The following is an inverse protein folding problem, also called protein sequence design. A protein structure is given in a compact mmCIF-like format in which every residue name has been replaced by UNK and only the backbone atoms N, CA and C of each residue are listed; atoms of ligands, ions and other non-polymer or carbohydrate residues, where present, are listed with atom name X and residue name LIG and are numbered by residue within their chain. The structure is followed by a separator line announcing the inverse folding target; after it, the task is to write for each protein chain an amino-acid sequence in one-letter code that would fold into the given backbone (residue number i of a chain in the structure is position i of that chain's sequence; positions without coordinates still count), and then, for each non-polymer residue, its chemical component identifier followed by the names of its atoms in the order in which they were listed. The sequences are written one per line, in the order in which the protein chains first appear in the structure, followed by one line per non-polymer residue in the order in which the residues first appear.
data_IF_320977340625
#
_entry.id   IF_320977340625
#
_cell.length_a   1.000
_cell.length_b   1.000
_cell.length_c   1.000
_cell.angle_alpha   90.00
_cell.angle_beta   90.00
_cell.angle_gamma   90.00
#
_symmetry.space_group_name_H-M   'P 1'
#
loop_
_entity.id
_entity.type
_entity.pdbx_description
1 polymer ?
#
# COMPACT_ATOMS: atom_id res chain seq x y z
N UNK A 1 12.48 -10.16 24.26
CA UNK A 1 11.30 -10.14 23.26
C UNK A 1 11.62 -9.98 22.14
N UNK A 2 12.06 -10.93 21.02
CA UNK A 2 12.15 -10.91 19.63
C UNK A 2 10.95 -10.12 19.21
N UNK A 3 10.60 -8.75 18.94
CA UNK A 3 10.08 -8.20 17.92
C UNK A 3 10.21 -9.15 16.62
N UNK A 4 9.47 -9.88 15.88
CA UNK A 4 9.27 -9.84 14.89
C UNK A 4 9.20 -8.88 13.69
N UNK A 5 10.20 -8.54 12.86
CA UNK A 5 10.07 -7.19 12.50
C UNK A 5 8.85 -7.78 11.55
N UNK A 6 7.83 -7.21 10.77
CA UNK A 6 6.81 -7.20 9.55
C UNK A 6 7.27 -7.22 9.22
N UNK A 7 7.27 -8.54 8.03
CA UNK A 7 7.90 -8.62 6.92
C UNK A 7 6.90 -8.04 5.65
N UNK A 8 7.53 -7.36 4.93
CA UNK A 8 6.23 -5.76 4.36
C UNK A 8 5.67 -6.85 2.99
N UNK A 9 6.75 -7.44 2.30
CA UNK A 9 6.89 -8.06 0.60
C UNK A 9 7.18 -9.56 0.69
N UNK A 10 6.46 -11.00 1.94
CA UNK A 10 6.63 -12.07 1.92
C UNK A 10 6.53 -12.54 0.45
N UNK A 11 6.29 -13.68 0.74
CA UNK A 11 5.91 -14.74 -0.75
C UNK A 11 4.91 -14.56 -1.15
N UNK A 12 3.75 -14.13 -2.02
CA UNK A 12 2.48 -13.82 -1.98
C UNK A 12 1.77 -14.73 -1.79
N UNK A 13 1.06 -15.29 -0.75
CA UNK A 13 -0.06 -16.18 -0.43
C UNK A 13 -1.05 -15.78 -1.29
N UNK A 14 -1.40 -17.30 -1.65
CA UNK A 14 -3.42 -17.48 -2.82
C UNK A 14 -4.06 -17.26 -1.33
N UNK A 15 -4.70 -16.53 -1.40
CA UNK A 15 -6.38 -16.07 -0.47
C UNK A 15 -6.82 -17.67 0.31
N UNK A 16 -7.87 -17.47 1.06
CA UNK A 16 -8.05 -18.47 2.26
C UNK A 16 -9.32 -19.28 1.78
N UNK A 17 -10.02 -18.62 0.83
CA UNK A 17 -11.29 -18.74 0.00
C UNK A 17 -11.28 -19.99 -1.26
N UNK A 18 -12.02 -21.16 -1.09
CA UNK A 18 -12.17 -21.44 -2.33
C UNK A 18 -12.78 -20.31 -3.49
N UNK A 19 -13.28 -19.16 -3.60
CA UNK A 19 -13.60 -18.66 -4.38
C UNK A 19 -12.79 -17.51 -5.68
N UNK A 20 -11.61 -17.23 -4.67
CA UNK A 20 -10.55 -16.85 -4.95
C UNK A 20 -10.28 -16.97 -6.22
N UNK A 21 -10.04 -15.80 -7.63
CA UNK A 21 -9.09 -17.09 -8.69
C UNK A 21 -8.19 -17.58 -8.24
N UNK A 22 -7.55 -18.51 -8.71
CA UNK A 22 -6.26 -19.28 -8.73
C UNK A 22 -5.66 -18.45 -9.30
N UNK A 23 -4.33 -18.67 -9.10
CA UNK A 23 -3.03 -18.17 -10.16
C UNK A 23 -3.23 -18.76 -10.96
N UNK A 24 -2.83 -18.37 -12.67
CA UNK A 24 -2.29 -18.80 -13.55
C UNK A 24 -1.01 -19.71 -13.47
N UNK A 25 -0.85 -21.28 -14.20
CA UNK A 25 0.47 -21.81 -14.09
C UNK A 25 1.55 -20.39 -14.75
N UNK A 26 2.54 -20.69 -14.13
CA UNK A 26 3.86 -20.00 -14.93
C UNK A 26 4.93 -19.35 -13.79
N UNK A 27 3.97 -19.04 -12.55
CA UNK A 27 5.14 -18.21 -11.71
C UNK A 27 5.81 -19.33 -10.85
N UNK A 28 7.41 -18.95 -10.92
CA UNK A 28 8.37 -20.19 -9.88
C UNK A 28 9.10 -19.12 -8.82
N UNK A 29 9.65 -20.03 -8.62
CA UNK A 29 10.79 -19.22 -7.27
C UNK A 29 11.48 -18.44 -7.64
N UNK A 30 12.11 -17.90 -9.04
CA UNK A 30 12.94 -17.18 -9.53
C UNK A 30 11.76 -15.79 -9.65
N UNK A 31 11.03 -15.99 -10.87
CA UNK A 31 9.89 -14.95 -10.81
C UNK A 31 9.32 -14.17 -9.32
N UNK A 32 8.80 -15.23 -8.59
CA UNK A 32 8.44 -14.93 -7.10
C UNK A 32 9.30 -14.08 -6.36
N UNK A 33 10.73 -14.28 -6.39
CA UNK A 33 12.04 -13.47 -5.80
C UNK A 33 12.40 -12.28 -6.40
N UNK A 34 12.02 -12.21 -7.85
CA UNK A 34 11.72 -10.90 -8.62
C UNK A 34 10.48 -9.66 -8.33
N UNK A 35 9.67 -10.35 -8.29
CA UNK A 35 8.02 -9.69 -7.60
C UNK A 35 8.88 -8.83 -6.59
N UNK A 36 9.22 -9.64 -5.12
CA UNK A 36 9.03 -9.30 -3.92
C UNK A 36 10.10 -7.92 -4.32
N UNK A 37 11.33 -8.24 -5.01
CA UNK A 37 12.87 -7.58 -5.70
C UNK A 37 11.78 -6.18 -5.52
N UNK A 38 11.16 -6.53 -6.97
CA UNK A 38 10.19 -5.16 -7.50
C UNK A 38 9.48 -4.62 -6.55
N UNK A 39 8.59 -5.41 -5.67
CA UNK A 39 7.74 -4.10 -5.20
C UNK A 39 8.60 -3.80 -3.63
N UNK A 40 9.54 -4.27 -3.29
CA UNK A 40 10.45 -3.53 -2.00
C UNK A 40 11.49 -2.68 -2.53
N UNK A 41 11.66 -2.38 -3.82
CA UNK A 41 12.14 -1.45 -4.63
C UNK A 41 11.68 -0.13 -4.99
N UNK A 42 10.63 -0.34 -5.47
CA UNK A 42 9.07 0.31 -5.42
C UNK A 42 9.12 0.65 -4.30
N UNK A 43 8.47 0.30 -3.36
CA UNK A 43 8.35 0.94 -2.40
C UNK A 43 9.49 2.00 -1.62
N UNK A 44 10.58 1.71 -1.56
CA UNK A 44 11.77 2.26 -0.74
C UNK A 44 12.50 3.30 -1.77
N UNK A 45 12.21 3.30 -3.23
CA UNK A 45 12.65 4.34 -4.21
C UNK A 45 11.03 5.28 -4.35
N UNK A 46 10.09 4.66 -4.60
CA UNK A 46 9.58 5.66 -6.02
C UNK A 46 8.48 6.24 -4.82
N UNK A 47 7.91 7.41 -4.98
CA UNK A 47 6.46 7.94 -4.45
C UNK A 47 5.42 7.47 -5.19
N UNK A 48 4.22 7.61 -4.15
CA UNK A 48 2.86 7.05 -4.51
C UNK A 48 2.41 7.04 -5.94
N UNK A 49 3.16 8.58 -5.99
CA UNK A 49 2.53 9.68 -7.42
C UNK A 49 3.83 9.39 -8.40
N UNK A 50 3.10 9.22 -9.43
CA UNK A 50 4.44 10.09 -10.62
C UNK A 50 4.45 11.28 -11.31
N UNK A 51 3.64 11.81 -10.71
CA UNK A 51 3.38 13.38 -10.80
C UNK A 51 3.08 14.54 -9.93
N UNK A 52 2.63 15.67 -10.27
CA UNK A 52 2.52 16.44 -9.02
C UNK A 52 0.51 16.61 -9.60
N UNK A 53 0.05 15.69 -10.39
CA UNK A 53 -1.30 15.99 -10.05
C UNK A 53 -2.06 14.92 -9.85
N UNK A 54 -1.30 14.56 -8.16
CA UNK A 54 -1.82 12.91 -8.04
C UNK A 54 -2.17 11.91 -8.61
N UNK A 55 -1.56 11.29 -9.46
CA UNK A 55 -1.63 9.76 -10.50
C UNK A 55 -1.15 9.18 -10.14
N UNK A 56 -1.51 7.85 -9.16
CA UNK A 56 -0.83 6.65 -9.13
C UNK A 56 0.12 5.88 -9.50
N UNK A 57 1.52 5.45 -8.81
CA UNK A 57 2.51 4.74 -9.10
C UNK A 57 1.85 3.27 -9.49
N UNK A 58 2.05 2.73 -10.62
CA UNK A 58 1.04 1.87 -11.10
C UNK A 58 1.85 0.22 -11.25
N UNK A 59 3.18 0.39 -10.74
CA UNK A 59 4.15 -0.71 -10.87
C UNK A 59 3.57 -2.06 -9.97
N UNK A 60 3.39 -1.43 -8.51
CA UNK A 60 2.87 -2.38 -7.70
C UNK A 60 2.07 -3.39 -8.24
N UNK A 61 0.74 -3.04 -8.96
CA UNK A 61 -0.45 -3.80 -9.16
C UNK A 61 0.22 -4.73 -10.47
N UNK A 62 0.46 -3.97 -11.20
CA UNK A 62 1.02 -4.30 -12.48
C UNK A 62 2.02 -5.53 -12.45
N UNK A 63 2.91 -5.59 -11.16
CA UNK A 63 3.96 -6.56 -11.48
C UNK A 63 3.18 -8.01 -10.83
N UNK A 64 2.61 -7.34 -10.01
CA UNK A 64 1.69 -8.77 -9.37
C UNK A 64 0.66 -9.42 -9.99
N UNK A 65 -0.42 -8.55 -11.58
CA UNK A 65 -1.04 -8.87 -12.13
C UNK A 65 -0.08 -9.64 -13.30
N UNK A 66 0.95 -9.23 -13.63
CA UNK A 66 1.49 -10.18 -14.80
C UNK A 66 2.01 -11.58 -14.01
N UNK A 67 1.92 -11.66 -12.18
CA UNK A 67 2.92 -12.82 -11.45
C UNK A 67 1.48 -13.15 -11.62
N UNK A 68 0.86 -12.80 -11.61
CA UNK A 68 -0.77 -13.96 -11.39
C UNK A 68 -1.17 -14.55 -12.44
N UNK A 69 -0.65 -14.08 -13.73
CA UNK A 69 -0.58 -14.50 -15.51
C UNK A 69 0.41 -15.32 -15.54
N UNK A 70 1.15 -15.69 -14.30
CA UNK A 70 2.47 -16.63 -14.91
C UNK A 70 3.54 -16.04 -15.55
N UNK A 71 4.38 -14.95 -15.58
CA UNK A 71 5.04 -14.11 -15.92
C UNK A 71 6.11 -14.38 -15.37
N UNK A 72 6.94 -14.59 -16.39
CA UNK A 72 8.89 -14.85 -15.82
C UNK A 72 9.44 -14.09 -15.35
N UNK A 73 10.75 -14.23 -14.52
CA UNK A 73 11.85 -13.07 -13.78
C UNK A 73 11.57 -11.99 -14.60
N UNK A 74 11.99 -12.50 -15.86
CA UNK A 74 12.81 -11.64 -17.28
C UNK A 74 11.33 -10.30 -17.44
N UNK A 75 10.26 -11.23 -17.93
CA UNK A 75 9.04 -10.23 -18.00
C UNK A 75 8.75 -9.02 -16.50
N UNK A 76 9.25 -9.61 -15.26
CA UNK A 76 8.36 -8.90 -14.35
C UNK A 76 9.50 -7.71 -14.13
N UNK A 77 10.89 -7.47 -14.05
CA UNK A 77 11.66 -6.90 -14.67
C UNK A 77 11.91 -5.94 -15.70
N UNK A 78 11.50 -6.59 -16.64
CA UNK A 78 10.92 -5.66 -18.10
C UNK A 78 9.94 -4.83 -17.65
N UNK A 79 9.11 -5.13 -17.05
CA UNK A 79 7.63 -4.26 -16.71
C UNK A 79 7.86 -3.16 -15.66
N UNK A 80 8.91 -3.58 -14.60
CA UNK A 80 9.58 -2.75 -13.94
C UNK A 80 10.57 -1.44 -14.37
N UNK A 81 11.20 -2.09 -15.39
CA UNK A 81 12.41 -1.05 -15.86
C UNK A 81 11.26 0.03 -17.06
N UNK A 82 10.28 -0.29 -17.28
CA UNK A 82 9.55 0.12 -18.65
C UNK A 82 8.66 1.88 -17.27
N UNK A 83 8.44 1.26 -16.29
CA UNK A 83 7.71 2.15 -15.66
C UNK A 83 8.74 3.01 -14.57
N UNK A 84 9.40 2.48 -14.29
CA UNK A 84 10.41 3.59 -13.67
C UNK A 84 10.89 4.86 -14.13
N UNK A 85 11.25 4.89 -15.34
CA UNK A 85 11.51 6.55 -16.08
C UNK A 85 10.82 7.65 -15.74
N UNK A 86 8.80 6.90 -15.71
CA UNK A 86 7.66 7.98 -15.22
C UNK A 86 8.23 8.58 -13.79
N UNK A 87 8.50 7.83 -12.63
CA UNK A 87 8.15 7.99 -11.39
C UNK A 87 8.82 8.96 -10.99
N UNK A 88 8.16 9.49 -9.89
CA UNK A 88 8.52 10.51 -8.94
C UNK A 88 9.52 9.31 -7.93
N UNK A 89 10.80 10.10 -7.16
CA UNK A 89 11.28 9.65 -5.92
C UNK A 89 10.59 9.60 -4.90
N UNK A 90 10.73 9.35 -4.14
CA UNK A 90 10.33 8.65 -2.66
C UNK A 90 10.91 9.99 -1.89
N UNK A 91 9.98 10.76 -1.18
CA UNK A 91 10.11 12.13 -0.44
C UNK A 91 10.64 12.59 1.13
N UNK A 92 11.21 12.48 1.79
CA UNK A 92 11.76 12.73 3.33
C UNK A 92 10.09 13.39 4.27
N UNK A 93 9.49 12.89 4.39
CA UNK A 93 8.33 13.83 5.06
C UNK A 93 8.81 14.91 5.84
N UNK A 94 8.43 15.73 6.23
CA UNK A 94 8.49 17.13 7.06
C UNK A 94 8.43 16.62 8.66
N UNK A 95 7.87 15.95 9.03
CA UNK A 95 7.54 15.36 10.50
C UNK A 95 6.96 14.03 10.55
N UNK A 96 6.84 13.26 12.18
CA UNK A 96 6.23 11.71 11.56
C UNK A 96 4.74 12.14 12.28
N UNK A 97 4.27 11.08 11.46
CA UNK A 97 2.80 11.22 11.99
C UNK A 97 2.62 10.31 13.29
N UNK A 98 1.84 10.72 14.42
CA UNK A 98 1.20 9.77 15.47
C UNK A 98 -0.28 9.61 15.75
N UNK A 99 -0.86 8.80 16.00
CA UNK A 99 -2.39 9.41 16.92
C UNK A 99 -2.50 10.48 17.06
N UNK A 100 -1.72 11.33 17.85
CA UNK A 100 -2.15 13.00 18.55
C UNK A 100 -2.41 13.80 17.54
N UNK A 101 -1.79 13.55 16.32
CA UNK A 101 -1.68 14.02 14.89
C UNK A 101 -2.13 13.93 13.75
N UNK A 102 -2.91 12.73 13.85
CA UNK A 102 -3.21 11.81 12.89
C UNK A 102 -4.09 12.81 11.43
N UNK A 103 -5.16 13.50 12.03
CA UNK A 103 -5.78 14.12 11.12
C UNK A 103 -5.01 15.54 10.16
N UNK A 104 -4.11 15.52 10.92
CA UNK A 104 -3.60 16.94 10.70
C UNK A 104 -2.71 17.43 8.91
N UNK A 105 -2.66 16.23 8.42
CA UNK A 105 -2.37 15.90 7.49
C UNK A 105 -2.39 15.08 6.28
N UNK A 106 -3.69 14.68 6.52
CA UNK A 106 -4.57 13.61 5.87
C UNK A 106 -4.38 14.21 4.53
N UNK A 107 -3.84 13.86 3.18
CA UNK A 107 -3.98 14.47 2.02
C UNK A 107 -2.87 15.32 1.38
N UNK A 108 -1.56 15.08 2.54
CA UNK A 108 -0.78 15.96 2.08
C UNK A 108 0.20 14.63 1.91
N UNK A 109 0.40 14.86 0.28
CA UNK A 109 1.13 14.07 -0.44
C UNK A 109 2.72 14.08 -0.03
N UNK A 110 3.33 14.93 1.11
CA UNK A 110 4.56 15.01 2.09
C UNK A 110 4.45 14.33 3.09
N UNK A 111 3.63 14.10 3.84
CA UNK A 111 3.53 13.09 4.71
C UNK A 111 3.11 11.64 4.57
N UNK A 112 2.99 11.29 3.07
CA UNK A 112 3.04 9.87 2.59
C UNK A 112 3.75 8.76 3.59
N UNK A 113 4.82 9.24 3.27
CA UNK A 113 6.21 8.38 4.36
C UNK A 113 5.96 8.19 5.63
N UNK A 114 5.91 9.54 6.21
CA UNK A 114 5.37 9.29 7.92
C UNK A 114 3.70 8.96 7.87
N UNK A 115 3.01 8.50 7.36
CA UNK A 115 2.18 7.58 7.09
C UNK A 115 1.92 6.25 7.07
N UNK A 116 3.09 6.32 6.03
CA UNK A 116 3.94 4.73 6.44
C UNK A 116 4.18 4.07 7.59
N UNK A 117 4.87 5.01 8.29
CA UNK A 117 5.91 4.45 9.41
C UNK A 117 4.91 4.38 10.25
N UNK A 118 4.03 5.56 10.46
CA UNK A 118 2.54 5.44 11.13
C UNK A 118 1.95 3.65 11.16
N UNK A 119 1.52 3.44 9.92
CA UNK A 119 0.53 2.52 9.88
C UNK A 119 1.28 1.48 9.98
N UNK A 120 2.69 0.99 9.61
CA UNK A 120 3.64 -0.10 9.92
C UNK A 120 3.71 -0.31 11.32
N UNK A 121 3.77 0.46 12.05
CA UNK A 121 3.67 0.29 13.27
C UNK A 121 2.27 -0.35 14.02
N UNK A 122 1.13 0.34 13.49
CA UNK A 122 -0.12 0.12 13.66
C UNK A 122 -0.25 -1.26 13.57
N UNK A 123 -0.26 -1.82 12.01
CA UNK A 123 -0.18 -2.90 11.62
C UNK A 123 0.99 -4.02 12.77
N UNK A 124 1.80 -4.01 12.70
CA UNK A 124 2.44 -4.77 14.08
C UNK A 124 2.05 -5.13 15.07
N UNK A 125 1.47 -3.83 15.54
CA UNK A 125 0.75 -3.71 16.81
C UNK A 125 -0.09 -4.64 17.24
N UNK A 126 -1.21 -4.31 16.01
CA UNK A 126 -2.68 -4.61 16.38
C UNK A 126 -2.91 -5.36 15.15
N UNK A 127 -2.67 -6.00 13.93
CA UNK A 127 -2.92 -6.62 12.53
C UNK A 127 -4.06 -6.11 12.16
N UNK A 128 -3.66 -6.07 10.63
CA UNK A 128 -4.61 -5.56 9.56
C UNK A 128 -5.76 -5.10 10.00
N UNK A 129 -6.70 -6.49 9.79
CA UNK A 129 -7.89 -6.27 10.64
C UNK A 129 -8.80 -4.85 11.64
N UNK A 130 -7.94 -4.88 12.49
CA UNK A 130 -7.93 -3.65 13.58
C UNK A 130 -7.93 -2.78 13.39
N UNK A 131 -6.69 -2.51 12.19
CA UNK A 131 -6.35 -1.01 12.16
C UNK A 131 -7.48 -0.47 10.80
N UNK A 132 -7.13 -1.61 9.94
CA UNK A 132 -9.08 -0.61 8.81
C UNK A 132 -10.27 -0.47 9.85
N UNK A 133 -10.59 -0.85 10.87
CA UNK A 133 -11.63 -0.99 11.48
C UNK A 133 -11.23 0.60 12.05
N UNK A 134 -10.47 0.79 12.97
CA UNK A 134 -9.95 1.95 13.32
C UNK A 134 -9.80 3.16 12.87
N UNK A 135 -8.84 2.88 11.88
CA UNK A 135 -8.98 3.85 10.90
C UNK A 135 -9.05 4.03 9.97
N UNK A 136 -10.02 3.17 8.91
CA UNK A 136 -11.22 3.67 7.70
C UNK A 136 -12.32 3.44 8.32
N UNK A 137 -12.65 2.74 9.12
CA UNK A 137 -14.00 2.17 9.48
C UNK A 137 -15.17 2.46 10.23
N UNK A 138 -14.30 3.15 11.28
CA UNK A 138 -14.41 3.74 12.67
C UNK A 138 -14.93 4.80 12.72
N UNK A 139 -16.32 5.39 13.35
CA UNK A 139 -17.37 6.51 13.15
C UNK A 139 -16.32 7.58 13.64
N UNK A 140 -15.00 7.62 14.54
CA UNK A 140 -14.36 8.63 14.58
C UNK A 140 -13.31 8.54 13.55
N UNK A 141 -12.79 7.51 12.86
CA UNK A 141 -12.11 7.84 11.40
C UNK A 141 -13.35 8.73 10.59
N UNK A 142 -14.70 9.15 11.05
CA UNK A 142 -14.81 9.53 9.14
C UNK A 142 -16.01 10.55 9.88
N UNK A 143 -15.91 10.80 11.07
CA UNK A 143 -16.63 12.36 11.91
C UNK A 143 -16.38 12.49 13.15
N UNK A 144 -15.71 13.93 13.30
CA UNK A 144 -15.11 14.75 14.16
C UNK A 144 -16.59 15.61 14.46
N UNK A 145 -17.01 15.31 15.47
CA UNK A 145 -17.89 16.36 15.75
C UNK A 145 -17.91 17.95 16.17
N UNK A 146 -16.13 18.17 16.21
CA UNK A 146 -15.64 19.20 16.79
C UNK A 146 -14.92 20.04 15.79
N UNK A 147 -14.97 19.65 14.69
CA UNK A 147 -14.61 19.94 13.21
C UNK A 147 -16.08 20.38 12.22
N UNK A 148 -16.05 21.04 11.79
CA UNK A 148 -16.94 21.69 10.30
C UNK A 148 -16.68 21.82 9.30
N UNK A 149 -17.00 21.51 8.32
CA UNK A 149 -16.83 21.52 6.55
C UNK A 149 -15.08 20.07 6.16
N UNK A 150 -14.72 20.92 5.71
CA UNK A 150 -13.30 20.10 4.81
C UNK A 150 -12.03 19.66 6.52
N UNK A 151 -13.00 19.94 7.44
CA UNK A 151 -11.83 19.37 8.43
C UNK A 151 -12.20 18.32 9.15
N UNK A 152 -13.28 17.59 8.23
CA UNK A 152 -14.13 16.38 8.87
C UNK A 152 -12.58 15.18 7.88
N UNK A 153 -12.06 14.24 8.86
CA UNK A 153 -11.29 13.47 8.83
C UNK A 153 -11.40 12.62 7.59
N UNK A 154 -13.14 12.07 7.41
CA UNK A 154 -13.60 11.29 6.05
C UNK A 154 -12.83 10.38 5.65
N UNK A 155 -12.56 9.34 6.30
CA UNK A 155 -11.58 8.43 6.22
C UNK A 155 -11.95 7.39 4.99
N UNK A 156 -13.27 7.09 5.00
CA UNK A 156 -14.21 6.17 4.06
C UNK A 156 -14.06 6.64 2.40
N UNK A 157 -14.70 8.32 2.87
CA UNK A 157 -14.20 8.71 1.27
C UNK A 157 -12.80 8.84 0.91
N UNK A 158 -11.75 9.31 1.46
CA UNK A 158 -10.51 9.49 1.29
C UNK A 158 -10.04 7.51 0.53
N UNK A 159 -10.33 6.94 1.21
CA UNK A 159 -9.95 5.20 0.78
C UNK A 159 -10.39 5.09 -0.50
N UNK A 160 -11.56 5.53 -1.08
CA UNK A 160 -12.67 5.36 -2.38
C UNK A 160 -11.60 6.51 -3.23
N UNK A 161 -10.93 7.37 -2.72
CA UNK A 161 -10.71 8.84 -3.93
C UNK A 161 -9.96 8.31 -4.84
N UNK A 162 -9.30 8.90 -5.29
CA UNK A 162 -8.29 9.10 -6.42
C UNK A 162 -8.28 7.82 -7.75
N UNK A 163 -9.64 7.75 -7.70
CA UNK A 163 -10.07 6.67 -9.18
C UNK A 163 -9.71 4.99 -7.91
N UNK A 164 -9.94 5.32 -6.45
CA UNK A 164 -10.27 4.13 -5.47
C UNK A 164 -8.57 3.28 -5.32
N UNK A 165 -7.45 4.04 -5.74
CA UNK A 165 -6.32 3.51 -5.64
C UNK A 165 -5.95 3.15 -4.00
N UNK A 166 -6.24 3.80 -3.19
CA UNK A 166 -6.29 3.12 -1.72
C UNK A 166 -6.51 2.01 -1.87
N UNK A 167 -8.23 2.03 -2.04
CA UNK A 167 -8.64 0.07 -2.01
C UNK A 167 -8.28 -0.26 -2.59
N UNK A 168 -7.56 -0.14 -4.08
CA UNK A 168 -6.71 -1.18 -4.82
C UNK A 168 -5.50 -1.48 -4.04
N UNK A 169 -4.84 -0.92 -3.53
CA UNK A 169 -3.15 -1.01 -2.88
C UNK A 169 -3.93 -1.95 -1.63
N UNK A 170 -4.61 -1.45 -0.41
CA UNK A 170 -5.42 -2.25 0.07
C UNK A 170 -5.64 -3.84 0.27
N UNK A 171 -6.45 -3.72 -1.34
CA UNK A 171 -7.27 -5.01 -1.53
C UNK A 171 -5.74 -5.98 -1.86
N UNK A 172 -5.06 -5.51 -2.91
CA UNK A 172 -4.28 -6.09 -3.52
C UNK A 172 -3.07 -6.81 -1.84
N UNK A 173 -3.25 -5.60 -0.97
CA UNK A 173 -2.28 -6.50 0.09
C UNK A 173 -2.77 -7.58 0.60
N UNK A 174 -4.29 -7.12 1.24
CA UNK A 174 -4.91 -8.40 1.67
C UNK A 174 -5.38 -9.82 0.73
N UNK A 175 -5.63 -9.80 -0.70
CA UNK A 175 -5.53 -10.72 -1.55
C UNK A 175 -4.16 -11.71 -1.51
N UNK A 176 -2.98 -11.06 -1.76
CA UNK A 176 -1.79 -11.25 -1.81
C UNK A 176 -0.74 -11.82 -0.22
N UNK A 177 -1.76 -11.34 1.05
CA UNK A 177 -0.75 -11.55 2.30
C UNK A 177 0.24 -10.37 2.41
N UNK A 178 0.04 -9.49 1.43
CA UNK A 178 1.55 -8.37 1.28
C UNK A 178 0.98 -6.58 2.61
N UNK A 179 1.52 -6.68 3.95
CA UNK A 179 1.42 -6.19 4.47
C UNK A 179 1.91 -4.64 3.94
N UNK A 180 2.50 -4.67 2.81
CA UNK A 180 3.60 -3.42 2.31
C UNK A 180 2.63 -2.71 1.78
N UNK A 181 1.99 -3.37 0.85
CA UNK A 181 0.58 -3.08 -0.52
C UNK A 181 -0.46 -2.14 0.74
N UNK A 182 -0.98 -2.99 1.87
CA UNK A 182 -1.93 -2.63 2.85
C UNK A 182 -1.51 -1.09 3.02
N UNK A 183 -0.28 -0.71 3.98
CA UNK A 183 0.68 0.47 4.83
C UNK A 183 0.09 0.88 3.26
N UNK A 184 0.55 1.09 2.26
CA UNK A 184 0.45 2.05 1.29
C UNK A 184 -1.14 2.70 0.67
N UNK A 185 -1.47 1.56 0.47
CA UNK A 185 -3.06 1.78 0.30
C UNK A 185 -3.73 2.32 1.55
N UNK A 186 -3.30 2.62 2.99
CA UNK A 186 -3.65 3.35 3.90
C UNK A 186 -3.24 4.70 4.41
N UNK A 187 -1.76 5.08 4.12
CA UNK A 187 -0.89 6.37 4.00
C UNK A 187 -1.85 7.70 2.58
#
# INVERSE_FOLDING_TARGET
MSSDTLELFPAPSSAASSLTPVFLPGADADSTLALQSVLRDNHDKWHIFFNDREFHNHISHHVLAVWTLGASKEIIEAVYRENVPAQRPAIKPPGPISSANFNAHLGDEKYFGAYMTFFKEKLSENGTASVLEEFVFSESANVDVTTNGNQQPSMLNRFMDGLIHPLIHTAYGLEFGLPGMVIEGMS
#
